data_IF_890966830556
#
_entry.id   IF_890966830556
#
_cell.length_a   1.000
_cell.length_b   1.000
_cell.length_c   1.000
_cell.angle_alpha   90.00
_cell.angle_beta   90.00
_cell.angle_gamma   90.00
#
_symmetry.space_group_name_H-M   'P 1'
#
loop_
_entity.id
_entity.type
_entity.pdbx_description
1 polymer ?
#
# COMPACT_ATOMS: atom_id res chain seq x y z
N UNK A 1 9.57 15.65 -15.06
CA UNK A 1 8.30 16.20 -14.85
C UNK A 1 8.17 15.10 -13.26
N UNK A 2 7.53 16.76 -12.56
CA UNK A 2 7.15 15.70 -10.99
C UNK A 2 5.46 15.56 -11.08
N UNK A 3 5.12 14.75 -10.26
CA UNK A 3 3.76 14.06 -10.61
C UNK A 3 2.82 15.05 -9.76
N UNK A 4 1.90 15.08 -10.18
CA UNK A 4 0.56 15.63 -9.56
C UNK A 4 -0.21 14.92 -9.00
N UNK A 5 -0.17 15.23 -7.67
CA UNK A 5 -1.11 14.18 -7.37
C UNK A 5 -2.32 14.59 -6.47
N UNK A 6 -3.45 13.50 -5.95
CA UNK A 6 -4.98 13.76 -5.22
C UNK A 6 -4.03 14.10 -4.13
N UNK A 7 -4.71 15.16 -3.42
CA UNK A 7 -4.66 16.01 -1.96
C UNK A 7 -6.04 16.23 -1.43
N UNK A 8 -6.10 16.27 0.07
CA UNK A 8 -7.19 17.21 0.78
C UNK A 8 -6.73 18.05 1.91
N UNK A 9 -7.59 18.93 2.15
CA UNK A 9 -7.40 19.68 3.54
C UNK A 9 -7.89 19.02 4.11
N UNK A 10 -7.43 18.41 5.25
CA UNK A 10 -8.23 18.09 6.44
C UNK A 10 -9.12 18.56 7.42
N UNK A 11 -9.42 19.61 6.75
CA UNK A 11 -10.73 20.64 6.83
C UNK A 11 -11.78 20.50 6.04
N UNK A 12 -11.59 20.33 4.91
CA UNK A 12 -12.01 19.86 3.58
C UNK A 12 -12.01 18.08 3.16
N UNK A 13 -12.61 17.18 3.75
CA UNK A 13 -11.64 15.55 3.69
C UNK A 13 -12.40 15.31 2.26
N UNK A 14 -13.34 15.91 1.63
CA UNK A 14 -14.07 15.59 0.53
C UNK A 14 -13.96 16.36 -1.05
N UNK A 15 -12.89 17.54 -0.82
CA UNK A 15 -12.79 18.09 -1.92
C UNK A 15 -11.80 17.97 -2.82
N UNK A 16 -11.43 16.97 -3.53
CA UNK A 16 -9.68 16.70 -3.96
C UNK A 16 -8.90 17.76 -4.31
N UNK A 17 -7.82 18.59 -4.36
CA UNK A 17 -6.81 19.06 -5.04
C UNK A 17 -5.75 18.62 -5.36
N UNK A 18 -5.22 19.22 -6.88
CA UNK A 18 -4.21 18.79 -7.58
C UNK A 18 -2.62 19.56 -6.54
N UNK A 19 -1.83 18.57 -6.12
CA UNK A 19 -0.81 19.31 -4.78
C UNK A 19 0.68 18.97 -6.08
N UNK A 20 1.91 19.14 -6.62
CA UNK A 20 3.11 18.79 -6.69
C UNK A 20 3.71 17.82 -5.40
N UNK A 21 3.88 16.44 -5.60
CA UNK A 21 4.27 15.73 -4.68
C UNK A 21 5.75 15.79 -4.07
N UNK A 22 6.64 16.66 -4.29
CA UNK A 22 7.50 17.00 -3.83
C UNK A 22 7.06 18.12 -2.69
N UNK A 23 6.14 19.41 -3.26
CA UNK A 23 5.71 20.31 -2.59
C UNK A 23 4.61 19.89 -1.73
N UNK A 24 4.39 18.74 -1.59
CA UNK A 24 3.27 18.59 -1.15
C UNK A 24 4.26 17.81 0.31
N UNK A 25 5.28 17.22 0.42
CA UNK A 25 5.84 16.68 1.58
C UNK A 25 6.86 17.76 2.07
N UNK A 26 7.48 18.49 1.29
CA UNK A 26 7.84 20.12 1.93
C UNK A 26 7.56 20.67 2.82
N UNK A 27 5.82 21.21 2.22
CA UNK A 27 4.63 21.74 2.82
C UNK A 27 4.69 21.24 4.51
N UNK A 28 3.97 19.61 4.01
CA UNK A 28 3.79 18.87 5.35
C UNK A 28 4.59 18.89 6.17
N UNK A 29 6.63 18.50 6.08
CA UNK A 29 7.55 18.82 6.89
C UNK A 29 7.37 19.88 7.66
N UNK A 30 7.15 20.97 7.21
CA UNK A 30 7.67 22.37 7.96
C UNK A 30 6.03 22.66 8.78
N UNK A 31 4.88 22.08 8.02
CA UNK A 31 4.11 22.29 8.82
C UNK A 31 3.97 21.53 10.01
N UNK A 32 4.22 20.43 10.28
CA UNK A 32 4.72 19.75 11.33
C UNK A 32 5.57 19.78 12.26
N UNK A 33 6.68 20.70 11.76
CA UNK A 33 7.79 21.26 12.20
C UNK A 33 7.05 22.40 13.45
N UNK A 34 6.13 23.27 12.82
CA UNK A 34 5.67 24.49 13.21
C UNK A 34 4.29 24.02 14.67
N UNK A 35 3.79 23.05 13.85
CA UNK A 35 2.18 22.51 14.60
C UNK A 35 2.38 21.61 15.34
N UNK A 36 3.34 20.43 14.93
CA UNK A 36 3.05 19.11 15.62
C UNK A 36 2.18 18.04 15.03
N UNK A 37 1.08 18.51 13.79
CA UNK A 37 0.12 18.16 12.92
C UNK A 37 0.11 17.92 11.48
N UNK A 38 -0.71 17.33 10.72
CA UNK A 38 -0.83 17.56 9.41
C UNK A 38 -1.94 18.33 9.24
N UNK A 39 -1.87 19.15 8.35
CA UNK A 39 -3.37 19.89 7.94
C UNK A 39 -3.71 19.15 6.37
N UNK A 40 -3.01 18.41 5.90
CA UNK A 40 -3.06 18.20 4.70
C UNK A 40 -3.20 16.51 4.43
N UNK A 41 -3.73 15.46 3.73
CA UNK A 41 -3.95 14.76 3.36
C UNK A 41 -3.91 14.45 2.18
N UNK A 42 -2.61 13.58 1.85
CA UNK A 42 -2.23 12.73 0.20
C UNK A 42 -3.08 11.23 0.55
N UNK A 43 -3.83 10.85 -0.96
CA UNK A 43 -4.63 10.01 -1.80
C UNK A 43 -3.25 8.96 -2.10
N UNK A 44 -3.89 7.57 -1.44
CA UNK A 44 -2.46 6.48 -1.68
C UNK A 44 -3.50 4.89 -1.89
N UNK A 45 -3.05 4.71 -2.51
CA UNK A 45 -3.54 3.13 -2.66
C UNK A 45 -2.40 1.76 -1.85
N UNK A 46 -2.65 0.80 -1.16
CA UNK A 46 -1.91 0.10 -0.79
C UNK A 46 -2.45 -1.58 -0.75
N UNK A 47 -2.01 -2.30 -1.09
CA UNK A 47 -2.08 -4.05 -1.64
C UNK A 47 -1.14 -4.72 -1.05
N UNK A 48 -1.81 -5.25 -0.23
CA UNK A 48 -1.29 -6.63 0.61
C UNK A 48 -1.18 -8.10 -0.58
N UNK A 49 -0.16 -8.49 -0.79
CA UNK A 49 -0.51 -9.53 -2.35
C UNK A 49 -0.15 -10.77 -1.52
N UNK A 50 -1.19 -11.89 -1.52
CA UNK A 50 -0.62 -13.20 -0.71
C UNK A 50 -0.46 -14.45 -2.03
N UNK A 51 0.58 -15.05 -1.67
CA UNK A 51 0.83 -16.75 -2.54
C UNK A 51 -0.20 -17.35 -2.04
N UNK A 52 -0.43 -18.65 -2.81
CA UNK A 52 -1.33 -19.50 -2.76
C UNK A 52 -1.15 -20.33 -1.36
N UNK A 53 0.13 -20.10 -0.62
CA UNK A 53 0.84 -21.23 0.65
C UNK A 53 0.28 -19.96 1.63
N UNK A 54 -0.66 -19.03 1.25
CA UNK A 54 -0.90 -17.92 2.37
C UNK A 54 0.42 -17.12 3.00
N UNK A 55 1.34 -17.30 2.44
CA UNK A 55 2.10 -16.09 2.55
C UNK A 55 2.07 -15.03 1.90
N UNK A 56 2.44 -14.18 2.78
CA UNK A 56 2.64 -12.56 2.59
C UNK A 56 3.43 -12.18 2.03
N UNK A 57 3.58 -11.11 0.63
CA UNK A 57 4.40 -10.91 -0.08
C UNK A 57 5.01 -9.59 0.18
N UNK A 58 6.00 -9.31 0.98
CA UNK A 58 6.74 -7.54 1.26
C UNK A 58 7.25 -7.51 0.45
N UNK A 59 7.46 -5.82 0.55
CA UNK A 59 8.40 -5.20 -0.56
C UNK A 59 9.66 -4.92 0.41
N UNK A 60 10.71 -5.38 -0.18
CA UNK A 60 11.79 -4.37 0.39
C UNK A 60 12.17 -3.01 -0.24
N UNK A 61 12.05 -2.03 0.74
CA UNK A 61 12.45 -0.47 -0.16
C UNK A 61 13.83 -0.35 0.03
N UNK A 62 13.65 0.04 -1.72
CA UNK A 62 15.16 0.54 -2.00
C UNK A 62 16.10 1.86 -0.85
N UNK A 63 17.36 1.55 -0.63
CA UNK A 63 17.98 2.27 -0.06
C UNK A 63 17.65 3.94 -0.54
N UNK A 64 17.70 3.88 -1.63
CA UNK A 64 17.99 5.29 -2.47
C UNK A 64 16.06 6.04 -2.06
N UNK A 65 15.14 5.42 -1.38
CA UNK A 65 14.13 5.88 -1.24
C UNK A 65 14.16 7.45 -0.29
N UNK A 66 13.63 8.27 -0.59
CA UNK A 66 13.11 9.15 0.24
C UNK A 66 12.69 9.02 1.34
N UNK A 67 11.69 7.86 1.71
CA UNK A 67 10.81 7.98 2.55
C UNK A 67 10.86 6.28 3.10
N UNK A 68 10.84 6.04 4.76
CA UNK A 68 11.23 5.00 5.03
C UNK A 68 12.14 4.02 4.27
N UNK A 69 13.90 4.31 4.00
CA UNK A 69 14.50 3.74 3.52
C UNK A 69 14.90 1.91 4.23
N UNK A 70 15.08 1.06 3.37
CA UNK A 70 15.30 -0.54 3.31
C UNK A 70 14.13 -0.90 4.51
N UNK A 71 13.63 -0.37 4.76
CA UNK A 71 11.97 -1.04 5.79
C UNK A 71 11.46 -2.24 4.79
N UNK A 72 10.78 -2.87 5.44
CA UNK A 72 9.66 -3.68 4.75
C UNK A 72 8.51 -2.94 4.63
N UNK A 73 8.09 -3.22 3.96
CA UNK A 73 6.61 -2.51 3.32
C UNK A 73 5.66 -3.44 3.07
N UNK A 74 4.33 -3.01 2.99
CA UNK A 74 3.69 -3.78 1.70
C UNK A 74 3.79 -4.11 0.43
N UNK A 75 3.10 -5.48 -0.17
CA UNK A 75 3.33 -5.71 -1.48
C UNK A 75 3.19 -4.46 -2.46
N UNK A 76 2.18 -3.54 -2.52
CA UNK A 76 2.59 -2.52 -3.42
C UNK A 76 1.46 -1.38 -2.63
N UNK A 77 2.32 0.14 -3.14
CA UNK A 77 1.79 1.19 -2.93
C UNK A 77 2.20 2.57 -4.05
N UNK A 78 0.96 3.42 -4.33
CA UNK A 78 0.88 4.25 -4.86
C UNK A 78 0.43 5.48 -4.48
N UNK A 79 0.92 6.34 -4.77
CA UNK A 79 0.15 7.77 -5.23
C UNK A 79 -0.98 8.01 -6.06
N UNK A 80 -2.04 8.31 -5.99
CA UNK A 80 -3.09 8.43 -6.60
C UNK A 80 -3.10 10.11 -7.23
N UNK A 81 -2.67 10.04 -8.89
CA UNK A 81 -2.61 11.04 -9.81
C UNK A 81 -3.83 12.03 -9.63
N UNK A 82 -3.90 13.59 -9.89
CA UNK A 82 -4.94 14.02 -9.72
C UNK A 82 -5.51 13.82 -11.05
N UNK A 83 -6.88 13.31 -10.84
CA UNK A 83 -7.96 12.95 -11.86
C UNK A 83 -7.89 11.72 -11.98
N UNK A 84 -7.10 10.72 -11.29
CA UNK A 84 -7.46 9.25 -11.46
C UNK A 84 -8.13 8.42 -10.61
N UNK A 85 -8.64 7.49 -10.41
CA UNK A 85 -9.09 6.91 -9.28
C UNK A 85 -8.51 5.97 -8.66
N UNK A 86 -8.67 6.04 -7.57
CA UNK A 86 -8.07 4.71 -6.45
C UNK A 86 -8.21 3.15 -7.53
N UNK A 87 -9.00 2.51 -7.84
CA UNK A 87 -9.82 1.74 -8.24
C UNK A 87 -8.64 1.58 -10.26
N UNK A 88 -8.31 2.79 -10.83
CA UNK A 88 -7.63 2.45 -11.66
C UNK A 88 -5.91 2.61 -11.64
N UNK A 89 -5.26 3.43 -10.41
CA UNK A 89 -4.23 3.59 -9.84
C UNK A 89 -3.62 2.01 -9.27
N UNK A 90 -4.37 1.41 -8.37
CA UNK A 90 -3.96 0.09 -8.21
C UNK A 90 -4.03 -0.81 -9.11
N UNK A 91 -4.82 -0.77 -10.38
CA UNK A 91 -4.36 -1.79 -11.26
C UNK A 91 -2.93 -1.34 -12.46
N UNK A 92 -2.90 0.34 -12.21
CA UNK A 92 -1.68 0.53 -12.64
C UNK A 92 -0.40 0.25 -12.24
N UNK A 93 -0.57 0.53 -10.83
CA UNK A 93 0.83 -0.13 -10.05
C UNK A 93 0.93 -1.18 -10.00
N UNK A 94 0.40 -2.58 -9.86
CA UNK A 94 0.45 -3.72 -9.86
C UNK A 94 1.40 -4.45 -11.39
N UNK A 95 0.89 -3.40 -12.74
CA UNK A 95 1.54 -3.73 -13.73
C UNK A 95 2.83 -3.46 -13.92
N UNK A 96 2.92 -1.46 -13.10
CA UNK A 96 4.27 -0.98 -13.53
C UNK A 96 5.31 -1.59 -12.15
N UNK A 97 4.53 -1.77 -10.97
CA UNK A 97 5.90 -2.50 -10.24
C UNK A 97 5.95 -4.22 -10.54
N UNK A 98 5.25 -4.75 -10.57
CA UNK A 98 5.43 -6.33 -10.59
C UNK A 98 5.18 -7.02 -11.92
N UNK A 99 4.91 -6.10 -12.91
CA UNK A 99 4.85 -6.96 -14.32
C UNK A 99 3.13 -7.76 -14.42
N UNK A 100 2.46 -7.39 -13.26
CA UNK A 100 1.51 -8.43 -13.33
C UNK A 100 -0.62 -7.57 -13.28
N UNK A 101 -0.88 -8.24 -14.39
CA UNK A 101 -2.22 -7.63 -15.21
C UNK A 101 -2.99 -8.50 -13.57
N UNK A 102 -4.26 -7.83 -13.50
CA UNK A 102 -4.58 -7.44 -12.10
C UNK A 102 -6.29 -7.81 -12.83
N UNK A 103 -7.30 -8.11 -12.08
CA UNK A 103 -8.70 -7.97 -12.02
C UNK A 103 -8.76 -7.71 -10.18
N UNK A 104 -9.86 -6.31 -10.51
CA UNK A 104 -10.15 -5.64 -8.90
C UNK A 104 -11.65 -5.92 -9.17
N UNK A 105 -11.78 -6.47 -7.76
CA UNK A 105 -13.13 -7.15 -7.46
C UNK A 105 -14.25 -6.20 -6.00
N UNK A 106 -15.12 -5.96 -6.44
CA UNK A 106 -15.62 -4.34 -5.19
C UNK A 106 -15.75 -5.19 -4.24
N UNK A 107 -16.42 -6.34 -4.12
CA UNK A 107 -16.59 -7.48 -2.79
C UNK A 107 -16.24 -8.59 -2.55
N UNK A 108 -16.68 -8.94 -1.65
CA UNK A 108 -15.56 -10.64 -0.75
C UNK A 108 -16.93 -11.68 -1.35
N UNK A 109 -18.00 -11.12 -2.43
CA UNK A 109 -18.63 -12.19 -2.95
C UNK A 109 -18.61 -12.70 -4.24
N UNK A 110 -18.33 -11.88 -5.29
CA UNK A 110 -17.77 -11.38 -6.51
C UNK A 110 -16.07 -11.98 -6.27
N UNK A 111 -15.42 -11.57 -5.13
CA UNK A 111 -14.29 -11.98 -5.16
C UNK A 111 -14.20 -13.68 -4.84
N UNK A 112 -14.82 -14.18 -4.49
CA UNK A 112 -14.90 -15.46 -3.60
C UNK A 112 -15.25 -16.91 -5.16
N UNK A 113 -16.26 -15.96 -5.96
CA UNK A 113 -16.57 -16.88 -7.23
C UNK A 113 -15.74 -16.58 -8.40
N UNK A 114 -15.16 -15.35 -8.25
CA UNK A 114 -14.20 -15.25 -9.63
C UNK A 114 -12.90 -16.03 -9.34
N UNK A 115 -12.32 -16.00 -8.39
CA UNK A 115 -11.41 -17.13 -7.64
C UNK A 115 -11.83 -18.77 -7.69
N UNK A 116 -12.60 -18.86 -7.30
CA UNK A 116 -13.18 -20.49 -7.92
C UNK A 116 -13.23 -20.28 -9.27
N UNK A 117 -13.59 -19.61 -10.18
CA UNK A 117 -13.54 -19.65 -11.60
C UNK A 117 -11.93 -19.60 -12.21
N UNK A 118 -11.12 -18.88 -11.67
CA UNK A 118 -9.75 -18.36 -12.20
C UNK A 118 -8.32 -19.25 -11.32
N UNK A 119 -8.88 -19.59 -10.12
CA UNK A 119 -7.71 -20.34 -9.53
C UNK A 119 -6.83 -21.19 -10.02
N UNK A 120 -6.94 -21.74 -11.54
CA UNK A 120 -5.80 -22.30 -12.15
C UNK A 120 -4.90 -21.50 -12.80
N UNK A 121 -5.98 -19.79 -13.12
CA UNK A 121 -5.22 -19.06 -13.81
C UNK A 121 -4.50 -17.75 -12.99
N UNK A 122 -4.21 -17.76 -11.69
CA UNK A 122 -4.18 -16.83 -10.40
C UNK A 122 -2.13 -16.63 -10.97
N UNK A 123 -1.82 -17.61 -11.48
CA UNK A 123 -0.38 -17.42 -12.22
C UNK A 123 0.26 -16.47 -13.12
N UNK A 124 -1.18 -16.28 -13.95
CA UNK A 124 -1.00 -15.28 -15.09
C UNK A 124 -1.76 -13.95 -14.58
N UNK A 125 -2.58 -13.91 -13.96
CA UNK A 125 -3.57 -12.62 -13.81
C UNK A 125 -3.62 -12.75 -12.12
N UNK A 126 -3.40 -11.40 -11.13
CA UNK A 126 -3.69 -11.35 -9.60
C UNK A 126 -5.21 -10.98 -9.71
N UNK A 127 -5.81 -11.67 -8.86
CA UNK A 127 -7.18 -11.21 -8.46
C UNK A 127 -7.22 -10.05 -6.66
N UNK A 128 -7.91 -9.17 -7.08
CA UNK A 128 -7.08 -7.70 -6.34
C UNK A 128 -9.05 -8.04 -5.41
N UNK A 129 -8.88 -7.65 -4.37
CA UNK A 129 -10.39 -7.57 -3.34
C UNK A 129 -10.35 -5.64 -2.73
N UNK A 130 -11.05 -4.90 -2.66
CA UNK A 130 -11.47 -3.95 -2.41
C UNK A 130 -11.48 -4.23 -1.14
N UNK A 131 -11.15 -3.58 0.22
CA UNK A 131 -10.87 -3.56 1.48
C UNK A 131 -11.83 -2.45 2.15
N UNK A 132 -11.92 -1.13 1.93
CA UNK A 132 -11.77 -0.11 2.64
C UNK A 132 -11.00 1.59 2.56
N UNK A 133 -11.68 2.15 2.44
CA UNK A 133 -10.89 3.78 2.71
C UNK A 133 -10.92 4.68 3.94
N UNK A 134 -9.82 4.92 4.40
CA UNK A 134 -9.61 5.96 5.57
C UNK A 134 -8.12 6.83 5.30
N UNK A 135 -8.73 7.55 6.14
CA UNK A 135 -7.72 8.71 6.51
C UNK A 135 -7.03 8.16 8.35
N UNK A 136 -5.50 8.24 7.84
CA UNK A 136 -4.86 7.73 8.97
C UNK A 136 -3.37 8.79 9.01
N UNK A 137 -3.06 9.26 10.18
CA UNK A 137 -1.91 9.57 10.00
C UNK A 137 -0.62 8.64 10.62
N UNK A 138 -0.08 9.03 9.71
CA UNK A 138 1.36 7.76 9.96
C UNK A 138 2.05 8.39 9.82
N UNK A 139 3.23 8.14 10.69
CA UNK A 139 4.43 7.97 10.96
C UNK A 139 5.75 8.15 10.15
N UNK A 140 6.33 8.50 8.94
CA UNK A 140 7.42 8.64 8.29
C UNK A 140 8.56 8.96 8.78
N UNK A 141 9.70 8.59 8.22
CA UNK A 141 11.11 9.52 8.15
C UNK A 141 12.00 9.99 6.81
N UNK A 142 11.87 11.40 6.84
CA UNK A 142 12.00 11.73 5.62
C UNK A 142 12.72 13.09 5.92
N UNK A 143 14.23 12.51 5.17
CA UNK A 143 15.36 13.66 5.35
C UNK A 143 15.81 13.24 6.53
N UNK A 144 15.82 11.68 7.27
CA UNK A 144 16.36 11.73 8.75
C UNK A 144 15.33 11.98 9.76
N UNK A 145 14.88 12.82 9.43
CA UNK A 145 13.29 13.48 10.58
C UNK A 145 12.39 12.73 10.34
N UNK A 146 11.38 12.57 11.68
CA UNK A 146 10.75 11.46 11.88
C UNK A 146 9.17 12.95 11.87
N UNK A 147 8.35 12.43 11.00
CA UNK A 147 7.37 13.58 11.00
C UNK A 147 5.93 12.35 10.76
N UNK A 148 4.91 12.85 10.82
CA UNK A 148 3.49 12.71 11.10
C UNK A 148 3.02 13.37 9.40
N UNK A 149 2.52 12.20 8.57
CA UNK A 149 2.01 12.87 7.24
C UNK A 149 0.48 12.12 7.19
N UNK A 150 -0.63 12.80 6.87
CA UNK A 150 -1.99 12.27 6.98
C UNK A 150 -1.94 11.76 5.65
N UNK A 151 -2.95 10.07 5.67
CA UNK A 151 -2.74 9.76 4.59
C UNK A 151 -3.96 9.48 4.22
N UNK A 152 -5.01 9.55 2.90
CA UNK A 152 -6.70 8.63 2.85
C UNK A 152 -6.06 7.33 2.21
N UNK A 153 -5.65 6.55 2.57
CA UNK A 153 -5.78 4.91 2.64
C UNK A 153 -7.06 4.35 1.51
N UNK A 154 -6.72 3.80 0.44
CA UNK A 154 -7.54 2.76 0.03
C UNK A 154 -6.53 1.59 0.00
N UNK A 155 -7.08 0.51 0.30
CA UNK A 155 -7.01 -0.81 0.72
C UNK A 155 -7.49 -2.10 0.17
N UNK A 156 -6.28 -3.32 -0.30
CA UNK A 156 -6.79 -3.81 -1.08
C UNK A 156 -6.31 -5.52 -0.62
N UNK A 157 -6.83 -6.38 -0.96
CA UNK A 157 -6.17 -7.56 -0.61
C UNK A 157 -5.66 -8.43 -1.97
N UNK A 158 -4.97 -9.25 -2.08
CA UNK A 158 -5.21 -10.07 -3.29
C UNK A 158 -3.99 -11.13 -3.65
N UNK A 159 -4.38 -12.16 -4.67
CA UNK A 159 -3.57 -13.51 -4.51
C UNK A 159 -3.04 -13.17 -6.12
N UNK A 160 -2.17 -13.78 -5.80
CA UNK A 160 -1.00 -14.36 -7.14
C UNK A 160 0.19 -15.44 -6.71
N UNK A 161 -0.11 -16.07 -7.95
CA UNK A 161 0.89 -17.93 -7.83
C UNK A 161 2.13 -17.15 -8.99
N UNK A 162 2.15 -16.27 -9.24
CA UNK A 162 3.17 -16.24 -10.16
C UNK A 162 4.34 -15.49 -9.59
N UNK A 163 5.22 -15.37 -11.04
CA UNK A 163 6.98 -15.10 -10.58
C UNK A 163 6.84 -13.36 -10.26
N UNK A 164 7.23 -13.15 -9.15
CA UNK A 164 7.19 -11.67 -9.21
C UNK A 164 8.54 -11.26 -9.34
N UNK A 165 8.60 -10.01 -9.99
CA UNK A 165 9.74 -9.34 -10.41
C UNK A 165 9.66 -7.84 -10.00
N UNK A 166 10.67 -6.95 -9.36
CA UNK A 166 10.24 -5.89 -8.80
C UNK A 166 10.79 -5.50 -10.14
N UNK A 167 10.02 -4.28 -10.79
CA UNK A 167 10.31 -4.01 -12.42
C UNK A 167 10.80 -2.73 -12.28
N UNK A 168 10.43 -1.75 -11.04
CA UNK A 168 11.26 -0.63 -10.95
C UNK A 168 12.21 -0.63 -9.49
N UNK A 169 12.94 0.15 -10.04
CA UNK A 169 14.16 0.89 -8.77
C UNK A 169 13.62 1.34 -7.62
N UNK A 170 12.70 0.91 -7.27
CA UNK A 170 11.85 1.64 -6.25
C UNK A 170 11.89 0.34 -5.09
N UNK A 171 12.37 -0.74 -5.11
CA UNK A 171 12.17 -1.99 -4.39
C UNK A 171 13.80 -2.59 -4.80
N UNK A 172 14.09 -3.51 -3.66
CA UNK A 172 15.47 -4.13 -3.51
C UNK A 172 15.14 -5.44 -3.69
N UNK A 173 14.02 -5.90 -3.89
CA UNK A 173 13.44 -7.38 -3.56
C UNK A 173 11.76 -7.54 -3.23
N UNK A 174 11.72 -8.65 -2.90
CA UNK A 174 10.56 -9.06 -2.25
C UNK A 174 10.67 -10.32 -1.28
N UNK A 175 10.49 -10.38 -0.39
CA UNK A 175 10.24 -11.33 0.96
C UNK A 175 8.44 -11.90 0.96
N UNK A 176 9.18 -13.17 1.34
CA UNK A 176 7.83 -13.89 1.65
C UNK A 176 7.22 -14.54 3.15
N UNK A 177 6.37 -14.26 3.43
CA UNK A 177 6.48 -14.58 5.23
C UNK A 177 5.20 -15.53 5.47
N UNK A 178 5.18 -16.46 6.40
CA UNK A 178 3.96 -16.67 7.09
C UNK A 178 3.60 -15.46 8.28
N UNK A 179 2.04 -15.58 8.58
CA UNK A 179 1.51 -14.76 9.45
C UNK A 179 1.96 -15.00 10.56
N UNK A 180 2.18 -15.71 11.53
CA UNK A 180 2.97 -15.97 12.51
C UNK A 180 4.56 -15.77 12.47
N UNK A 181 4.92 -15.71 11.30
CA UNK A 181 7.00 -15.46 11.13
C UNK A 181 7.12 -14.02 11.17
N UNK A 182 6.05 -13.37 10.50
CA UNK A 182 5.86 -12.01 10.26
C UNK A 182 5.28 -11.28 11.72
N UNK A 183 4.52 -11.65 12.32
CA UNK A 183 4.04 -11.27 13.92
C UNK A 183 5.29 -11.34 14.77
N UNK A 184 5.89 -12.28 14.76
CA UNK A 184 7.01 -12.49 15.40
C UNK A 184 8.30 -11.69 15.36
N UNK A 185 8.75 -11.41 14.57
CA UNK A 185 9.98 -10.19 13.43
C UNK A 185 9.34 -8.90 14.06
N UNK A 186 8.17 -8.76 13.68
CA UNK A 186 7.37 -7.00 14.12
C UNK A 186 7.41 -6.91 15.73
N UNK A 187 7.46 -7.44 16.37
CA UNK A 187 7.74 -7.62 17.80
C UNK A 187 9.06 -7.40 18.14
N UNK A 188 9.83 -8.51 17.52
CA UNK A 188 11.30 -8.13 17.58
C UNK A 188 12.16 -7.01 17.60
N UNK A 189 11.98 -7.03 16.14
CA UNK A 189 12.62 -5.91 15.14
C UNK A 189 11.70 -4.80 14.38
N UNK A 190 10.51 -3.92 15.30
CA UNK A 190 9.33 -3.28 15.29
C UNK A 190 10.07 -2.55 14.27
N UNK A 191 11.49 -1.94 14.02
CA UNK A 191 11.89 -0.79 12.69
C UNK A 191 12.29 -1.25 11.38
N UNK A 192 12.25 -1.68 11.71
CA UNK A 192 12.07 -2.88 10.14
C UNK A 192 11.37 -2.89 9.10
N UNK A 193 10.01 -2.65 9.70
CA UNK A 193 8.68 -2.68 9.17
C UNK A 193 7.93 -1.04 9.61
N UNK A 194 7.51 -0.66 7.85
CA UNK A 194 6.89 0.61 8.01
C UNK A 194 5.32 0.72 8.78
N UNK A 195 5.13 1.84 9.39
CA UNK A 195 4.25 1.89 10.32
C UNK A 195 2.94 2.11 9.15
N UNK A 196 2.53 1.77 8.12
CA UNK A 196 1.97 1.56 7.05
C UNK A 196 1.40 0.62 6.85
N UNK A 197 2.53 -0.71 7.01
CA UNK A 197 2.17 -1.76 7.04
C UNK A 197 1.78 -2.52 8.33
N UNK A 198 2.38 -2.02 9.74
CA UNK A 198 1.68 -2.17 10.82
C UNK A 198 0.25 -2.14 10.97
N UNK A 199 -0.07 -0.71 10.64
CA UNK A 199 -1.29 -0.33 10.70
C UNK A 199 -1.90 -1.42 9.62
N UNK A 200 -2.03 -1.52 8.57
CA UNK A 200 -2.93 -2.32 7.70
C UNK A 200 -3.35 -3.64 8.77
N UNK A 201 -1.99 -4.10 9.34
CA UNK A 201 -2.08 -5.54 9.01
C UNK A 201 -2.89 -5.72 10.61
N UNK A 202 -2.67 -5.07 12.02
CA UNK A 202 -3.23 -4.57 12.95
C UNK A 202 -4.93 -4.35 12.67
N UNK A 203 -5.19 -3.36 11.63
CA UNK A 203 -6.51 -2.78 11.61
C UNK A 203 -7.39 -3.71 10.99
N UNK A 204 -6.78 -4.56 9.87
CA UNK A 204 -7.36 -5.41 8.79
C UNK A 204 -7.29 -6.86 9.38
N UNK A 205 -6.96 -6.98 10.24
CA UNK A 205 -6.79 -8.75 11.33
C UNK A 205 -7.93 -9.61 10.44
N UNK A 206 -9.06 -9.10 10.82
CA UNK A 206 -10.40 -10.12 10.50
C UNK A 206 -10.71 -10.37 9.37
N UNK A 207 -10.56 -9.08 8.03
CA UNK A 207 -10.34 -8.98 7.05
C UNK A 207 -9.38 -10.27 5.86
N UNK A 208 -8.11 -10.07 7.00
CA UNK A 208 -7.19 -10.91 6.00
C UNK A 208 -7.34 -12.34 6.34
N UNK A 209 -7.88 -12.51 7.71
CA UNK A 209 -8.19 -13.61 7.86
C UNK A 209 -9.32 -14.73 7.10
N UNK A 210 -10.73 -13.76 7.16
CA UNK A 210 -11.40 -13.93 6.26
C UNK A 210 -10.72 -14.21 4.58
N UNK A 211 -9.91 -13.56 4.07
CA UNK A 211 -9.46 -13.43 2.42
C UNK A 211 -8.94 -14.57 2.60
N UNK A 212 -7.98 -14.80 3.50
CA UNK A 212 -6.51 -16.32 3.26
C UNK A 212 -8.38 -17.64 3.71
N UNK A 213 -9.29 -17.24 4.25
CA UNK A 213 -9.88 -18.83 3.99
C UNK A 213 -10.42 -19.20 2.84
N UNK A 214 -10.53 -18.28 2.03
CA UNK A 214 -11.09 -18.62 0.90
C UNK A 214 -10.26 -19.31 0.10
N UNK A 215 -9.28 -19.71 0.28
CA UNK A 215 -8.35 -20.40 -0.53
C UNK A 215 -7.12 -21.44 0.19
#
# INVERSE_FOLDING_TARGET
>A
MSEIITTYMLTEPDQPMPMDRDDFYNEQVEVYKKTGKPTRAIEIVQLLLFAPQKEIILQKRSKRKMHNPNMLDKSIGGHITFGDTPNFTILAETLQELEVPSLLLSNKEDFAKTYKLLKDYINKQCLIQYIDSRTYNSKKIINKEEVRIANKYNFYLGIYAGSIRPADRESSGVVFYDMPDLEEDMAEAPNLFTEDLKFFLNKYRKEIREFLDKF
#
